data_IF_464720234993
#
_entry.id   IF_464720234993
#
_cell.length_a   1.000
_cell.length_b   1.000
_cell.length_c   1.000
_cell.angle_alpha   90.00
_cell.angle_beta   90.00
_cell.angle_gamma   90.00
#
_symmetry.space_group_name_H-M   'P 1'
#
loop_
_entity.id
_entity.type
_entity.pdbx_description
1 polymer ?
#
# COMPACT_ATOMS: atom_id res chain seq x y z
N UNK A 1 -2.60 -16.24 10.38
CA UNK A 1 -1.93 -16.77 9.49
C UNK A 1 -3.00 -16.27 8.11
N UNK A 2 -2.65 -15.84 6.90
CA UNK A 2 -3.37 -15.11 5.81
C UNK A 2 -4.40 -16.01 5.78
N UNK A 3 -4.59 -16.94 5.93
CA UNK A 3 -6.04 -17.76 5.70
C UNK A 3 -7.24 -17.29 6.59
N UNK A 4 -6.51 -17.25 7.73
CA UNK A 4 -7.68 -16.44 8.82
C UNK A 4 -8.93 -15.39 7.90
N UNK A 5 -7.58 -14.20 7.29
CA UNK A 5 -8.82 -13.44 6.57
C UNK A 5 -9.56 -14.09 5.91
N UNK A 6 -9.81 -15.07 5.54
CA UNK A 6 -11.38 -15.73 5.26
C UNK A 6 -12.93 -15.60 6.01
N UNK A 7 -12.14 -15.22 7.65
CA UNK A 7 -12.95 -15.25 8.72
C UNK A 7 -13.50 -14.23 8.48
N UNK A 8 -12.86 -13.30 8.03
CA UNK A 8 -12.51 -11.91 8.51
C UNK A 8 -13.39 -10.97 7.16
N UNK A 9 -14.10 -9.83 7.05
CA UNK A 9 -14.67 -8.87 6.05
C UNK A 9 -13.62 -7.87 5.72
N UNK A 10 -13.58 -8.53 4.32
CA UNK A 10 -12.29 -7.87 3.58
C UNK A 10 -13.27 -6.42 3.25
N UNK A 11 -12.16 -5.22 3.02
CA UNK A 11 -12.85 -4.07 2.33
C UNK A 11 -11.75 -3.69 0.85
N UNK A 12 -12.18 -3.72 -0.29
CA UNK A 12 -11.30 -4.52 -1.21
C UNK A 12 -11.35 -3.26 -2.45
N UNK A 13 -10.07 -3.01 -3.19
CA UNK A 13 -9.81 -2.67 -4.00
C UNK A 13 -10.12 -3.09 -5.20
N UNK A 14 -10.98 -2.18 -6.28
CA UNK A 14 -10.86 -2.59 -7.55
C UNK A 14 -10.29 -1.33 -8.55
N UNK A 15 -9.69 -1.93 -9.62
CA UNK A 15 -9.58 -0.77 -10.95
C UNK A 15 -10.48 -0.93 -11.80
N UNK A 16 -10.64 0.07 -12.56
CA UNK A 16 -11.77 0.19 -13.73
C UNK A 16 -11.01 -0.93 -15.12
N UNK A 17 -10.36 -1.25 -14.56
CA UNK A 17 -9.51 -2.64 -15.75
C UNK A 17 -9.68 -3.47 -15.13
N UNK A 18 -9.85 -4.04 -13.58
CA UNK A 18 -9.85 -5.24 -13.22
C UNK A 18 -11.21 -5.06 -12.59
N UNK A 19 -12.32 -5.80 -13.13
CA UNK A 19 -13.68 -5.15 -12.41
C UNK A 19 -13.98 -6.44 -11.44
N UNK A 20 -12.20 -7.45 -11.23
CA UNK A 20 -12.50 -8.06 -9.90
C UNK A 20 -11.50 -7.04 -8.51
N UNK A 21 -11.99 -7.93 -7.84
CA UNK A 21 -11.59 -7.96 -6.48
C UNK A 21 -9.43 -7.78 -6.40
N UNK A 22 -8.78 -7.27 -6.09
CA UNK A 22 -7.48 -7.41 -6.62
C UNK A 22 -7.04 -8.54 -5.77
N UNK A 23 -6.00 -9.33 -6.03
CA UNK A 23 -5.46 -10.15 -4.96
C UNK A 23 -4.46 -9.21 -4.12
N UNK A 24 -4.57 -10.13 -2.35
CA UNK A 24 -3.50 -9.62 -1.99
C UNK A 24 -2.69 -10.89 -1.91
N UNK A 25 -1.17 -9.65 -2.27
CA UNK A 25 0.02 -10.58 -1.81
C UNK A 25 0.80 -10.41 -1.02
N UNK A 26 1.26 -11.20 0.00
CA UNK A 26 1.99 -11.16 0.59
C UNK A 26 3.63 -12.14 0.98
N UNK A 27 4.50 -11.81 0.92
CA UNK A 27 5.62 -12.18 1.59
C UNK A 27 6.21 -12.84 2.69
N UNK A 28 6.42 -13.95 3.16
CA UNK A 28 7.04 -14.64 4.06
C UNK A 28 7.65 -15.64 3.76
N UNK A 29 9.19 -15.12 4.51
CA UNK A 29 10.56 -15.57 4.50
C UNK A 29 11.24 -15.99 2.93
N UNK A 30 10.46 -15.38 2.06
CA UNK A 30 11.16 -15.27 0.45
C UNK A 30 9.79 -16.32 0.26
N UNK A 31 8.68 -16.56 0.74
CA UNK A 31 7.81 -17.37 0.06
C UNK A 31 6.35 -16.09 -0.65
N UNK A 32 5.64 -16.24 -1.54
CA UNK A 32 4.87 -15.40 -2.11
C UNK A 32 3.60 -16.42 -1.78
N UNK A 33 2.84 -15.66 -1.69
CA UNK A 33 1.12 -16.25 -0.93
C UNK A 33 0.54 -15.19 -1.35
N UNK A 34 -1.02 -15.72 -1.95
CA UNK A 34 -1.32 -15.38 -2.80
C UNK A 34 -2.83 -14.95 -1.93
N UNK A 35 -3.90 -14.33 -1.56
CA UNK A 35 -5.20 -14.72 -1.35
C UNK A 35 -6.23 -13.76 -1.94
N UNK A 36 -7.24 -14.18 -2.47
CA UNK A 36 -8.56 -13.00 -2.82
C UNK A 36 -9.80 -13.11 -1.71
N UNK A 37 -9.70 -11.88 -1.19
CA UNK A 37 -9.77 -11.35 0.14
C UNK A 37 -11.66 -11.65 0.08
N UNK A 38 -12.35 -12.31 0.94
CA UNK A 38 -13.86 -12.01 0.44
C UNK A 38 -14.30 -11.38 1.25
N UNK A 39 -15.45 -10.26 1.03
CA UNK A 39 -15.76 -8.80 1.33
C UNK A 39 -16.99 -8.46 0.29
N UNK A 40 -18.03 -8.06 0.84
CA UNK A 40 -18.96 -7.14 0.30
C UNK A 40 -18.75 -6.31 -0.28
N UNK A 41 -17.84 -5.43 0.10
CA UNK A 41 -17.26 -3.86 -0.51
C UNK A 41 -16.48 -4.09 -1.07
N UNK A 42 -16.39 -3.27 -2.18
CA UNK A 42 -15.31 -3.16 -3.00
C UNK A 42 -15.54 -1.59 -3.84
N UNK A 43 -14.51 -0.59 -3.87
CA UNK A 43 -14.44 0.52 -4.27
C UNK A 43 -13.01 0.96 -4.78
N UNK A 44 -13.28 1.94 -5.76
CA UNK A 44 -12.05 2.44 -6.41
C UNK A 44 -11.44 3.34 -5.70
N UNK A 45 -11.64 4.05 -4.22
CA UNK A 45 -11.38 4.96 -4.25
C UNK A 45 -10.30 4.72 -2.65
N UNK A 46 -9.14 5.03 -2.57
CA UNK A 46 -8.31 4.61 -1.62
C UNK A 46 -9.30 5.47 0.06
N UNK A 47 -9.86 6.76 -0.16
CA UNK A 47 -9.78 7.67 1.04
C UNK A 47 -11.23 6.68 1.12
N UNK A 48 -11.87 6.04 0.58
CA UNK A 48 -13.48 5.63 1.62
C UNK A 48 -13.08 4.09 1.89
N UNK A 49 -11.94 3.50 1.21
CA UNK A 49 -11.62 2.15 1.74
C UNK A 49 -10.61 2.47 3.67
N UNK A 50 -9.86 3.27 3.31
CA UNK A 50 -9.43 3.99 4.85
C UNK A 50 -10.97 4.49 5.72
N UNK A 51 -11.72 5.12 5.40
CA UNK A 51 -12.75 5.74 5.81
C UNK A 51 -13.82 4.67 6.52
N UNK A 52 -13.86 3.53 5.84
CA UNK A 52 -13.98 2.24 6.03
C UNK A 52 -13.70 1.62 7.30
N UNK A 53 -12.43 1.33 7.07
CA UNK A 53 -11.81 0.74 8.02
C UNK A 53 -11.60 1.53 9.36
N UNK A 54 -11.69 3.05 9.70
CA UNK A 54 -11.62 3.36 10.34
C UNK A 54 -12.81 3.35 11.38
N UNK A 55 -13.89 3.83 10.68
CA UNK A 55 -15.18 3.02 11.05
C UNK A 55 -16.13 1.66 11.38
N UNK A 56 -14.70 0.57 11.50
CA UNK A 56 -14.76 -0.86 12.03
C UNK A 56 -15.39 -1.83 10.99
N UNK A 57 -15.58 -1.09 9.46
CA UNK A 57 -16.18 -2.23 8.74
C UNK A 57 -15.59 -3.07 7.68
N UNK A 58 -14.15 -3.31 8.56
CA UNK A 58 -13.27 -4.52 7.94
C UNK A 58 -11.65 -4.45 7.94
N UNK A 59 -11.39 -4.60 7.34
CA UNK A 59 -9.47 -4.77 7.07
C UNK A 59 -9.11 -4.64 5.72
N UNK A 60 -8.13 -3.52 5.87
CA UNK A 60 -7.64 -3.02 4.28
C UNK A 60 -6.28 -3.73 4.03
N UNK A 61 -5.90 -3.45 2.98
CA UNK A 61 -4.29 -3.89 2.32
C UNK A 61 -4.41 -2.03 1.91
N UNK A 62 -3.54 -1.49 2.42
CA UNK A 62 -3.07 -0.16 1.91
C UNK A 62 -1.45 0.04 2.42
N UNK A 63 -0.65 1.37 1.89
CA UNK A 63 0.33 1.79 1.61
C UNK A 63 1.33 1.87 3.14
N UNK A 64 1.63 1.64 3.72
CA UNK A 64 2.02 1.95 4.81
C UNK A 64 2.41 3.34 5.16
N UNK A 65 3.00 4.27 4.59
CA UNK A 65 3.22 5.71 4.42
C UNK A 65 1.80 5.93 4.73
N UNK A 66 0.72 6.28 3.97
CA UNK A 66 -0.72 6.75 4.46
C UNK A 66 -0.93 6.26 5.75
N UNK A 67 -0.87 5.01 6.17
CA UNK A 67 -1.73 4.33 7.42
C UNK A 67 -0.87 4.33 8.14
N UNK A 68 0.55 5.04 8.25
CA UNK A 68 1.52 5.36 9.31
C UNK A 68 0.82 5.94 10.60
N UNK A 69 0.17 7.69 10.21
CA UNK A 69 -0.21 8.21 11.37
C UNK A 69 -1.75 7.60 12.19
N UNK A 70 -2.26 6.59 11.67
CA UNK A 70 -3.52 6.10 12.54
C UNK A 70 -2.99 4.98 12.93
N UNK A 71 -1.83 4.64 12.71
CA UNK A 71 -1.40 3.11 13.37
C UNK A 71 -0.67 3.90 14.63
N UNK A 72 0.23 4.92 14.22
CA UNK A 72 1.10 5.71 15.44
C UNK A 72 -0.07 6.19 16.13
N UNK A 73 -1.55 6.23 16.07
CA UNK A 73 -2.33 7.32 16.69
C UNK A 73 -2.90 5.81 17.30
N UNK A 74 -3.07 4.78 17.41
CA UNK A 74 -3.92 3.37 17.89
C UNK A 74 -5.44 3.29 17.14
N UNK A 75 -5.72 3.96 16.14
CA UNK A 75 -6.83 3.97 15.58
C UNK A 75 -6.86 2.65 14.39
N UNK A 76 -5.87 2.72 14.22
CA UNK A 76 -5.88 1.49 13.17
C UNK A 76 -4.48 0.35 14.08
N UNK A 77 -5.24 -1.19 13.91
CA UNK A 77 -4.14 -1.85 14.28
C UNK A 77 -3.25 -2.55 13.08
N UNK A 78 -2.25 -2.81 12.83
CA UNK A 78 -1.67 -3.76 11.67
C UNK A 78 -1.62 -5.35 12.50
N UNK A 79 -2.00 -6.25 11.38
CA UNK A 79 -2.36 -7.68 11.52
C UNK A 79 -1.33 -8.82 10.85
N UNK A 80 -1.27 -9.45 10.75
CA UNK A 80 0.15 -9.90 10.00
C UNK A 80 1.27 -9.35 9.37
N UNK A 81 1.42 -8.93 10.79
CA UNK A 81 2.79 -8.03 10.59
C UNK A 81 4.56 -8.75 10.27
N UNK A 82 4.53 -10.05 10.55
CA UNK A 82 5.12 -10.95 9.65
C UNK A 82 5.51 -11.53 7.90
N UNK A 83 4.30 -10.64 7.72
CA UNK A 83 3.89 -11.10 6.53
C UNK A 83 3.82 -9.66 5.57
N UNK A 84 5.17 -9.13 4.48
CA UNK A 84 4.99 -7.79 4.15
C UNK A 84 4.13 -8.27 2.79
N UNK A 85 3.80 -7.23 2.18
CA UNK A 85 3.28 -6.98 1.30
C UNK A 85 4.47 -6.59 -0.05
N UNK A 86 4.38 -6.89 -1.31
CA UNK A 86 4.83 -6.69 -2.48
C UNK A 86 5.45 -5.04 -2.51
N UNK A 87 6.43 -4.73 -2.54
CA UNK A 87 7.05 -3.21 -2.71
C UNK A 87 6.90 -3.13 -3.91
N UNK A 88 6.39 -1.90 -4.19
CA UNK A 88 6.02 -1.37 -5.97
C UNK A 88 6.49 -0.33 -6.09
N UNK A 89 7.72 -0.35 -7.20
CA UNK A 89 8.45 0.50 -7.12
C UNK A 89 7.43 2.16 -7.78
N UNK A 90 7.97 3.42 -7.15
CA UNK A 90 7.33 4.43 -7.54
C UNK A 90 8.01 5.66 -8.85
N UNK A 91 7.30 5.53 -10.37
CA UNK A 91 8.44 6.01 -10.98
C UNK A 91 7.49 7.31 -11.74
N UNK A 92 8.67 7.96 -12.19
CA UNK A 92 8.64 9.27 -12.97
C UNK A 92 8.57 9.33 -14.45
N UNK A 93 7.29 9.06 -15.13
CA UNK A 93 7.11 9.18 -16.15
C UNK A 93 7.06 10.70 -16.76
N UNK A 94 7.72 11.00 -18.33
CA UNK A 94 8.18 11.61 -18.88
C UNK A 94 8.02 11.57 -20.34
N UNK A 95 7.71 12.13 -21.15
CA UNK A 95 8.23 11.87 -22.77
C UNK A 95 8.92 12.15 -23.51
N UNK A 96 10.09 13.21 -23.50
CA UNK A 96 11.58 12.64 -23.60
C UNK A 96 12.56 13.16 -22.93
N UNK A 97 13.76 12.66 -23.01
CA UNK A 97 14.63 12.65 -22.06
C UNK A 97 15.67 14.32 -23.12
N UNK A 98 14.73 14.66 -24.59
CA UNK A 98 16.03 15.59 -25.40
C UNK A 98 15.76 16.55 -25.28
N UNK A 99 14.22 16.96 -24.66
CA UNK A 99 14.11 18.23 -24.62
C UNK A 99 13.25 18.55 -23.48
N UNK A 100 13.53 17.92 -22.21
CA UNK A 100 13.39 18.18 -20.76
C UNK A 100 13.95 19.38 -20.54
N UNK A 101 13.07 20.42 -20.01
CA UNK A 101 12.91 21.38 -19.79
C UNK A 101 13.42 21.57 -18.00
N UNK A 102 14.69 22.58 -17.77
CA UNK A 102 15.83 22.25 -16.86
C UNK A 102 15.20 22.31 -15.24
N UNK A 103 13.63 23.44 -15.57
CA UNK A 103 13.00 22.82 -14.56
C UNK A 103 11.74 21.65 -14.23
N UNK A 104 11.50 20.58 -15.02
CA UNK A 104 11.18 19.68 -14.75
C UNK A 104 12.50 18.61 -14.68
N UNK A 105 13.13 18.93 -14.86
CA UNK A 105 14.67 18.54 -14.35
C UNK A 105 14.89 18.38 -12.99
N UNK A 106 14.75 19.62 -12.60
CA UNK A 106 14.98 20.05 -11.22
C UNK A 106 14.07 19.09 -10.14
N UNK A 107 12.76 19.75 -10.70
CA UNK A 107 11.61 19.09 -9.70
C UNK A 107 11.60 16.83 -9.97
N UNK A 108 12.40 16.79 -10.78
CA UNK A 108 12.44 15.27 -10.97
C UNK A 108 13.15 14.64 -10.04
N UNK A 109 14.74 15.47 -10.32
CA UNK A 109 15.78 15.38 -9.25
C UNK A 109 15.27 15.52 -7.86
N UNK A 110 14.57 16.62 -7.46
CA UNK A 110 14.23 16.55 -5.67
C UNK A 110 13.41 15.68 -5.27
N UNK A 111 12.16 15.26 -6.28
CA UNK A 111 11.47 13.89 -6.05
C UNK A 111 12.31 12.73 -5.66
N UNK A 112 13.23 12.66 -6.69
CA UNK A 112 14.28 11.22 -6.64
C UNK A 112 14.95 11.44 -5.21
N UNK A 113 15.30 12.83 -4.58
CA UNK A 113 16.37 13.08 -3.58
C UNK A 113 14.96 12.71 -2.29
N UNK A 114 13.92 13.41 -2.59
CA UNK A 114 12.85 13.14 -1.56
C UNK A 114 12.41 11.81 -1.09
N UNK A 115 12.03 10.88 -2.34
CA UNK A 115 12.07 9.47 -1.86
C UNK A 115 13.14 8.84 -1.38
N UNK A 116 14.53 8.90 -1.98
CA UNK A 116 15.40 8.27 -1.35
C UNK A 116 15.47 8.16 0.21
N UNK A 117 15.32 10.05 0.57
CA UNK A 117 15.29 9.85 2.49
C UNK A 117 14.19 9.39 3.15
N UNK A 118 13.17 9.37 2.19
CA UNK A 118 11.91 8.42 3.11
C UNK A 118 11.99 7.15 3.16
N UNK A 119 13.11 6.32 2.20
CA UNK A 119 13.46 4.55 2.21
C UNK A 119 13.93 4.24 3.91
N UNK A 120 15.01 4.41 4.48
CA UNK A 120 15.04 4.17 5.33
C UNK A 120 14.34 4.42 7.19
N UNK A 121 13.57 5.46 6.70
CA UNK A 121 12.03 5.81 7.58
C UNK A 121 10.85 4.64 7.20
N UNK A 122 10.44 3.76 5.80
CA UNK A 122 9.80 2.81 5.71
C UNK A 122 10.38 1.93 6.23
N UNK A 123 11.64 1.42 6.16
CA UNK A 123 12.90 0.29 6.61
C UNK A 123 13.08 0.50 8.16
N UNK A 124 13.08 1.19 8.51
CA UNK A 124 13.05 1.02 10.39
C UNK A 124 12.09 1.02 10.77
N UNK A 125 10.39 1.32 10.51
CA UNK A 125 9.89 0.86 11.16
C UNK A 125 9.56 -0.67 11.10
N UNK A 126 10.70 -1.70 9.61
CA UNK A 126 9.94 -2.62 10.00
C UNK A 126 10.91 -3.57 10.83
N UNK A 127 11.84 -2.79 11.49
CA UNK A 127 13.12 -3.57 11.80
C UNK A 127 13.27 -3.27 13.50
N UNK A 128 12.31 -2.43 14.24
CA UNK A 128 12.25 -2.06 15.18
C UNK A 128 10.73 -3.38 16.01
N UNK A 129 10.98 -4.26 15.78
CA UNK A 129 10.82 -5.52 16.79
C UNK A 129 11.40 -6.79 17.06
#
# INVERSE_FOLDING_TARGET
>A
MPEDLSRHQALNFFSERHREALEWTFINRGKTESFTPAGRISVDNSDILLTGCLSGLGIIRGVHAVLAPYLQSGQLVEVLADYTGESKPVSVLYPDRRHLAPRVRVFIDWLCELFSQQKPRLQGLLQNK
#
